data_IF_621447748872
#
_entry.id   IF_621447748872
#
_cell.length_a   1.000
_cell.length_b   1.000
_cell.length_c   1.000
_cell.angle_alpha   90.00
_cell.angle_beta   90.00
_cell.angle_gamma   90.00
#
_symmetry.space_group_name_H-M   'P 1'
#
loop_
_entity.id
_entity.type
_entity.pdbx_description
1 polymer ?
#
# COMPACT_ATOMS: atom_id res chain seq x y z
N UNK A 1 -14.35 -6.44 -11.27
CA UNK A 1 -14.49 -7.58 -10.29
C UNK A 1 -13.73 -6.84 -8.64
N UNK A 2 -14.16 -6.52 -7.81
CA UNK A 2 -13.13 -6.17 -6.67
C UNK A 2 -12.16 -7.07 -6.55
N UNK A 3 -11.07 -6.19 -5.98
CA UNK A 3 -9.82 -6.75 -5.12
C UNK A 3 -10.07 -8.07 -4.87
N UNK A 4 -10.04 -9.29 -4.84
CA UNK A 4 -10.14 -10.18 -3.76
C UNK A 4 -8.57 -10.36 -2.89
N UNK A 5 -8.51 -10.61 -2.10
CA UNK A 5 -7.11 -10.79 -1.07
C UNK A 5 -7.21 -12.58 -1.09
N UNK A 6 -6.01 -12.84 -1.61
CA UNK A 6 -5.78 -14.36 -1.17
C UNK A 6 -5.33 -14.32 -0.06
N UNK A 7 -5.18 -15.68 0.41
CA UNK A 7 -4.31 -16.37 1.88
C UNK A 7 -2.98 -15.86 1.63
N UNK A 8 -2.33 -15.17 1.22
CA UNK A 8 -0.43 -14.49 1.10
C UNK A 8 -1.04 -13.56 1.40
N UNK A 9 -2.09 -12.78 0.70
CA UNK A 9 -2.10 -11.67 1.22
C UNK A 9 -2.68 -11.09 2.81
N UNK A 10 -3.55 -12.05 2.91
CA UNK A 10 -3.90 -11.86 4.55
C UNK A 10 -2.69 -12.31 5.34
N UNK A 11 -2.09 -13.34 5.37
CA UNK A 11 -1.14 -13.83 5.80
C UNK A 11 0.29 -12.38 6.31
N UNK A 12 0.04 -11.63 5.07
CA UNK A 12 1.60 -10.69 4.76
C UNK A 12 0.63 -8.94 5.78
N UNK A 13 -0.66 -9.51 5.56
CA UNK A 13 -1.15 -8.53 6.38
C UNK A 13 -1.04 -8.79 7.75
N UNK A 14 -1.40 -9.77 8.27
CA UNK A 14 -1.52 -10.57 9.77
C UNK A 14 -0.21 -9.97 10.36
N UNK A 15 1.09 -10.70 9.66
CA UNK A 15 2.27 -10.23 9.99
C UNK A 15 2.87 -8.77 10.09
N UNK A 16 2.49 -8.07 9.43
CA UNK A 16 2.74 -6.49 9.18
C UNK A 16 1.82 -6.11 10.60
N UNK A 17 0.33 -6.16 10.93
CA UNK A 17 0.36 -5.99 11.97
C UNK A 17 0.62 -6.23 13.07
N UNK A 18 0.81 -7.35 13.04
CA UNK A 18 1.40 -7.89 14.52
C UNK A 18 2.75 -7.26 14.63
N UNK A 19 4.00 -6.86 13.97
CA UNK A 19 5.29 -5.91 13.83
C UNK A 19 4.80 -5.73 12.41
N UNK A 20 5.48 -3.85 12.24
CA UNK A 20 5.06 -3.86 11.26
C UNK A 20 7.20 -3.51 10.86
N UNK A 21 7.76 -3.68 12.08
CA UNK A 21 9.01 -3.35 11.59
C UNK A 21 10.04 -5.02 10.82
N UNK A 22 9.50 -5.65 10.82
CA UNK A 22 9.69 -7.41 10.18
C UNK A 22 10.12 -6.85 8.80
N UNK A 23 11.00 -7.61 8.70
CA UNK A 23 12.08 -7.63 7.20
C UNK A 23 10.71 -8.50 6.37
N UNK A 24 10.95 -8.54 5.13
CA UNK A 24 10.02 -9.06 4.06
C UNK A 24 10.95 -10.26 3.82
N UNK A 25 12.76 -10.89 4.38
CA UNK A 25 12.82 -12.05 4.50
C UNK A 25 12.30 -12.48 5.84
N UNK A 26 12.04 -11.95 6.91
CA UNK A 26 11.29 -12.55 7.81
C UNK A 26 10.23 -13.29 7.35
N UNK A 27 8.83 -12.37 7.33
CA UNK A 27 7.91 -12.22 6.79
C UNK A 27 7.78 -13.92 5.84
N UNK A 28 8.73 -13.55 4.59
CA UNK A 28 9.06 -15.27 3.72
C UNK A 28 9.28 -16.41 4.16
N UNK A 29 9.79 -16.61 5.53
CA UNK A 29 9.87 -17.44 6.53
C UNK A 29 8.87 -18.16 7.04
N UNK A 30 8.01 -16.81 7.69
CA UNK A 30 6.24 -16.81 8.37
C UNK A 30 5.85 -17.50 7.66
N UNK A 31 5.57 -17.11 6.63
CA UNK A 31 4.51 -17.15 5.53
C UNK A 31 4.70 -18.43 4.72
N UNK A 32 5.75 -18.89 4.59
CA UNK A 32 6.77 -20.02 3.56
C UNK A 32 6.55 -19.54 2.11
N UNK A 33 6.55 -18.93 1.79
CA UNK A 33 6.50 -18.33 0.21
C UNK A 33 7.98 -17.17 0.26
N UNK A 34 8.76 -16.98 -1.24
CA UNK A 34 9.65 -16.91 -1.77
C UNK A 34 9.76 -15.02 -1.19
N UNK A 35 11.18 -14.50 -0.82
CA UNK A 35 11.36 -12.88 -0.36
C UNK A 35 10.40 -12.11 -1.52
N UNK A 36 10.79 -12.23 -2.95
CA UNK A 36 10.45 -11.46 -3.90
C UNK A 36 8.94 -11.45 -4.17
N UNK A 37 8.35 -12.85 -3.71
CA UNK A 37 6.99 -12.90 -3.45
C UNK A 37 6.19 -12.16 -2.71
N UNK A 38 6.67 -11.97 -1.81
CA UNK A 38 6.38 -10.94 -0.60
C UNK A 38 6.31 -9.51 -0.89
N UNK A 39 7.40 -9.14 -1.80
CA UNK A 39 7.39 -7.72 -1.62
C UNK A 39 6.51 -7.67 -3.33
N UNK A 40 6.38 -7.94 -3.73
CA UNK A 40 5.44 -8.47 -5.27
C UNK A 40 4.18 -7.83 -4.27
N UNK A 41 3.76 -8.77 -3.76
CA UNK A 41 2.53 -8.78 -3.09
C UNK A 41 2.34 -7.10 -1.92
N UNK A 42 3.09 -7.01 -0.95
CA UNK A 42 3.60 -5.90 -0.54
C UNK A 42 3.60 -4.30 -1.38
N UNK A 43 4.12 -4.38 -2.37
CA UNK A 43 3.93 -3.27 -3.78
C UNK A 43 2.83 -3.24 -4.22
N UNK A 44 2.12 -3.96 -4.64
CA UNK A 44 0.46 -4.26 -5.04
C UNK A 44 -0.18 -4.08 -4.01
N UNK A 45 -0.60 -4.17 -2.38
CA UNK A 45 -1.40 -3.85 -1.80
C UNK A 45 -1.22 -2.14 -1.43
N UNK A 46 0.10 -1.69 -1.28
CA UNK A 46 0.29 -0.39 -2.02
C UNK A 46 -0.34 0.15 -2.50
N UNK A 47 -0.32 -0.11 -3.62
CA UNK A 47 -0.23 0.39 -5.21
C UNK A 47 -2.17 0.36 -5.49
N UNK A 48 -2.50 -0.49 -4.63
CA UNK A 48 -4.32 -0.74 -4.48
C UNK A 48 -4.92 0.42 -3.48
N UNK A 49 -3.50 0.68 -2.18
CA UNK A 49 -4.12 1.88 -1.25
C UNK A 49 -4.86 1.40 0.09
N UNK A 50 -4.44 -0.14 0.35
CA UNK A 50 -4.97 -0.64 1.33
C UNK A 50 -3.85 -0.54 2.40
N UNK A 51 -2.76 -0.64 2.33
CA UNK A 51 -1.46 -0.02 2.97
C UNK A 51 -1.07 1.19 2.74
N UNK A 52 -1.66 2.15 3.73
CA UNK A 52 -1.13 3.47 3.27
C UNK A 52 0.19 3.86 3.97
N UNK A 53 0.43 3.71 5.14
CA UNK A 53 1.74 3.52 5.62
C UNK A 53 1.88 2.95 6.76
N UNK A 54 3.49 2.19 7.22
CA UNK A 54 3.93 1.81 8.47
C UNK A 54 4.24 2.43 9.32
N UNK A 55 3.44 2.95 10.46
CA UNK A 55 3.89 4.14 11.63
C UNK A 55 4.78 3.31 12.69
N UNK A 56 5.88 3.95 13.25
CA UNK A 56 6.20 3.41 14.21
C UNK A 56 5.38 3.71 15.75
N UNK A 57 5.18 2.99 16.44
CA UNK A 57 4.86 2.93 18.02
C UNK A 57 5.84 3.97 19.06
N UNK A 58 5.71 5.35 19.48
CA UNK A 58 6.49 5.36 20.16
C UNK A 58 6.18 5.51 21.44
N UNK A 59 7.50 4.95 22.54
CA UNK A 59 6.84 5.15 23.94
C UNK A 59 7.27 6.63 24.59
N UNK A 60 6.59 7.51 24.50
CA UNK A 60 6.61 9.07 25.22
C UNK A 60 6.92 9.20 26.46
N UNK A 61 6.86 8.14 26.97
CA UNK A 61 7.18 7.91 28.41
C UNK A 61 8.41 8.13 29.18
N UNK A 62 9.67 7.23 27.92
CA UNK A 62 10.55 7.45 27.20
C UNK A 62 11.54 8.78 27.25
N UNK A 63 10.79 9.83 26.35
CA UNK A 63 11.19 11.08 26.00
C UNK A 63 11.08 12.08 27.21
N UNK A 64 12.12 12.95 27.26
CA UNK A 64 12.65 14.15 27.96
C UNK A 64 11.66 15.64 27.93
N UNK A 65 10.94 16.02 28.76
CA UNK A 65 9.77 17.38 28.58
C UNK A 65 10.09 18.20 28.05
N UNK A 66 11.02 18.74 27.33
CA UNK A 66 11.03 19.76 26.62
C UNK A 66 10.70 19.10 24.92
N UNK A 67 10.47 17.60 24.67
CA UNK A 67 9.52 17.69 23.37
C UNK A 67 8.47 17.07 23.54
N UNK A 68 7.97 16.79 24.36
CA UNK A 68 6.40 15.89 25.01
C UNK A 68 5.39 16.79 24.02
N UNK A 69 5.36 18.17 24.44
CA UNK A 69 4.25 18.74 23.77
C UNK A 69 4.01 18.55 22.32
N UNK A 70 5.09 19.02 21.28
CA UNK A 70 4.53 18.74 20.38
C UNK A 70 4.24 17.40 19.89
N UNK A 71 4.48 16.63 20.14
CA UNK A 71 4.48 15.03 19.59
C UNK A 71 3.06 14.16 20.17
N UNK A 72 2.66 15.09 21.39
CA UNK A 72 0.94 14.66 22.02
C UNK A 72 0.35 15.18 21.08
N UNK A 73 0.54 16.27 20.08
CA UNK A 73 -0.12 16.68 18.53
C UNK A 73 -0.49 15.73 17.69
N UNK A 74 0.52 15.21 17.16
CA UNK A 74 0.99 13.73 16.50
C UNK A 74 0.29 12.70 16.73
N UNK A 75 0.17 12.19 18.62
CA UNK A 75 -0.32 11.23 18.86
C UNK A 75 -2.08 11.37 19.12
N UNK A 76 -2.29 12.51 19.02
CA UNK A 76 -4.30 12.39 18.30
C UNK A 76 -4.41 12.27 17.56
N UNK A 77 -4.20 12.25 15.94
CA UNK A 77 -4.13 12.04 14.73
C UNK A 77 -3.88 10.69 14.45
N UNK A 78 -2.93 9.92 15.41
CA UNK A 78 -2.51 8.47 14.80
C UNK A 78 -3.34 7.54 15.15
N UNK A 79 -4.08 7.01 15.00
CA UNK A 79 -4.42 5.66 14.88
C UNK A 79 -4.59 4.93 16.23
N UNK A 80 -6.00 4.79 16.55
CA UNK A 80 -6.21 3.62 17.54
C UNK A 80 -6.01 2.84 16.90
N UNK A 81 -5.38 1.61 17.40
CA UNK A 81 -4.64 0.15 16.77
C UNK A 81 -6.61 -0.20 16.91
N UNK A 82 -6.88 -0.54 15.52
CA UNK A 82 -8.28 -1.09 15.55
C UNK A 82 -7.35 -2.83 15.48
N UNK A 83 -8.29 -3.61 16.63
CA UNK A 83 -8.04 -4.69 15.80
C UNK A 83 -9.12 -5.36 14.75
N UNK A 84 -8.17 -5.31 13.58
CA UNK A 84 -9.15 -5.49 12.56
C UNK A 84 -8.97 -7.19 12.42
N UNK A 85 -10.29 -8.01 12.11
CA UNK A 85 -10.15 -9.29 12.15
C UNK A 85 -10.00 -9.03 10.37
N UNK A 86 -8.95 -10.11 9.84
CA UNK A 86 -9.35 -10.27 8.46
C UNK A 86 -10.29 -11.21 8.01
N UNK A 87 -11.07 -11.25 7.65
CA UNK A 87 -11.70 -12.37 7.07
C UNK A 87 -11.21 -13.05 5.52
N UNK A 88 -11.57 -14.20 5.28
CA UNK A 88 -10.91 -14.34 3.83
C UNK A 88 -11.69 -14.58 2.10
N UNK A 89 -12.95 -13.62 2.57
CA UNK A 89 -13.61 -13.23 1.98
C UNK A 89 -13.74 -11.51 1.94
N UNK A 90 -12.41 -10.84 2.04
CA UNK A 90 -12.59 -9.49 1.80
C UNK A 90 -12.13 -8.94 0.84
N UNK A 91 -12.75 -7.81 0.40
CA UNK A 91 -12.82 -7.12 -0.80
C UNK A 91 -11.87 -5.71 -0.86
N UNK A 92 -11.28 -5.07 -1.34
CA UNK A 92 -10.53 -3.81 -1.51
C UNK A 92 -11.82 -2.91 -2.43
N UNK A 93 -12.27 -1.90 -2.04
CA UNK A 93 -12.94 -1.01 -3.09
C UNK A 93 -11.78 -0.26 -3.54
N UNK A 94 -11.91 0.13 -4.64
CA UNK A 94 -10.66 0.83 -5.27
C UNK A 94 -11.25 2.16 -6.03
N UNK A 95 -11.05 3.10 -6.33
CA UNK A 95 -11.45 4.31 -6.96
C UNK A 95 -10.27 4.49 -8.32
N UNK A 96 -10.80 5.02 -8.91
CA UNK A 96 -9.99 5.39 -10.19
C UNK A 96 -8.73 6.52 -9.68
N UNK A 97 -7.65 6.33 -10.00
CA UNK A 97 -6.42 7.73 -10.03
C UNK A 97 -6.92 9.25 -10.73
N UNK A 98 -8.14 8.79 -12.11
CA UNK A 98 -8.53 9.98 -12.76
C UNK A 98 -9.08 10.48 -12.53
N UNK A 99 -10.35 10.10 -12.49
CA UNK A 99 -11.90 11.06 -12.09
C UNK A 99 -12.31 10.51 -10.79
N UNK A 100 -11.50 10.14 -9.86
CA UNK A 100 -11.84 9.33 -8.14
C UNK A 100 -13.15 8.53 -8.13
N UNK A 101 -13.75 8.22 -9.43
CA UNK A 101 -15.04 7.57 -9.18
C UNK A 101 -14.72 5.63 -8.79
N UNK A 102 -15.54 5.26 -8.28
CA UNK A 102 -15.72 3.91 -7.69
C UNK A 102 -15.24 2.72 -9.07
N UNK A 103 -14.60 2.18 -8.84
CA UNK A 103 -13.96 0.77 -9.72
C UNK A 103 -15.23 -0.46 -9.78
N UNK A 104 -16.14 -0.15 -10.48
CA UNK A 104 -17.29 -1.16 -10.69
C UNK A 104 -16.31 -2.46 -11.69
N UNK A 105 -16.18 -3.45 -11.50
CA UNK A 105 -15.72 -4.85 -12.27
C UNK A 105 -14.13 -4.52 -12.38
N UNK A 106 -13.86 -4.86 -13.62
CA UNK A 106 -12.43 -5.38 -13.87
C UNK A 106 -11.73 -4.20 -14.43
N UNK A 107 -10.78 -3.82 -13.52
CA UNK A 107 -9.72 -2.44 -13.70
C UNK A 107 -9.17 -2.15 -14.98
N UNK A 108 -8.96 -1.28 -15.62
CA UNK A 108 -7.78 -1.06 -16.29
C UNK A 108 -6.91 0.00 -15.61
N UNK A 109 -5.68 -0.83 -16.23
CA UNK A 109 -4.47 -0.81 -15.10
C UNK A 109 -3.21 -0.38 -16.19
N UNK A 110 -2.62 0.82 -15.74
CA UNK A 110 -1.57 1.08 -16.30
C UNK A 110 -0.59 1.18 -15.42
N UNK A 111 0.94 0.42 -15.73
CA UNK A 111 2.01 -0.15 -15.47
C UNK A 111 3.16 1.18 -15.42
N UNK A 112 4.17 1.38 -14.77
CA UNK A 112 5.19 2.19 -14.67
C UNK A 112 6.22 2.30 -13.73
N UNK A 113 7.42 1.88 -14.45
CA UNK A 113 8.16 1.54 -13.35
C UNK A 113 7.55 0.30 -12.21
N UNK A 114 7.83 1.03 -10.55
CA UNK A 114 7.43 0.18 -9.74
C UNK A 114 5.86 0.32 -9.54
N UNK A 115 5.04 1.35 -10.13
CA UNK A 115 3.94 1.79 -10.00
C UNK A 115 2.73 1.46 -11.00
N UNK A 116 1.83 0.74 -10.25
CA UNK A 116 0.29 0.46 -10.35
C UNK A 116 -0.66 1.08 -10.42
N UNK A 117 -1.24 2.30 -11.56
CA UNK A 117 -2.57 2.87 -11.41
C UNK A 117 -3.93 2.38 -11.92
N UNK A 118 -4.82 2.17 -10.99
CA UNK A 118 -6.09 1.89 -11.57
C UNK A 118 -7.02 2.69 -11.93
N UNK A 119 -7.86 2.37 -12.81
CA UNK A 119 -8.56 3.48 -13.70
C UNK A 119 -9.79 2.38 -14.20
N UNK A 120 -11.82 3.02 -13.93
CA UNK A 120 -12.76 2.65 -14.02
C UNK A 120 -12.59 2.47 -15.57
N UNK A 121 -11.78 2.99 -16.69
CA UNK A 121 -12.27 2.60 -17.85
C UNK A 121 -11.13 2.79 -18.48
N UNK A 122 -10.71 3.00 -19.85
CA UNK A 122 -9.52 3.19 -20.82
C UNK A 122 -9.48 4.23 -21.32
N UNK A 123 -10.46 5.17 -20.70
CA UNK A 123 -10.35 6.71 -21.60
C UNK A 123 -9.79 7.49 -20.46
N UNK A 124 -10.17 6.82 -19.42
CA UNK A 124 -9.51 7.79 -17.38
C UNK A 124 -8.33 7.00 -17.48
N UNK A 125 -7.02 6.07 -17.98
CA UNK A 125 -6.71 5.57 -18.07
C UNK A 125 -5.57 6.33 -19.40
N UNK A 126 -5.87 7.07 -20.55
CA UNK A 126 -5.31 7.14 -21.35
C UNK A 126 -5.21 9.02 -21.44
N UNK A 127 -6.18 9.26 -20.78
CA UNK A 127 -5.88 10.95 -20.22
C UNK A 127 -4.97 11.09 -19.26
N UNK A 128 -4.87 9.82 -17.95
CA UNK A 128 -4.05 10.08 -17.25
C UNK A 128 -2.67 9.69 -17.59
N UNK A 129 -2.43 9.12 -18.82
CA UNK A 129 -1.31 8.81 -19.42
C UNK A 129 -0.76 10.28 -19.90
N UNK A 130 -1.78 11.06 -20.70
CA UNK A 130 -1.36 11.86 -21.58
C UNK A 130 -0.95 13.40 -20.44
N UNK A 131 -1.80 13.34 -19.46
CA UNK A 131 -1.78 14.37 -18.23
C UNK A 131 -0.27 14.09 -17.74
N UNK A 132 0.15 13.41 -17.53
CA UNK A 132 1.86 12.88 -16.95
C UNK A 132 2.73 12.20 -17.52
N UNK A 133 2.58 12.21 -18.74
CA UNK A 133 3.55 11.37 -19.75
C UNK A 133 5.08 11.78 -19.38
N UNK A 134 5.32 12.77 -19.61
CA UNK A 134 6.63 13.41 -18.80
C UNK A 134 7.22 12.82 -17.48
N UNK A 135 6.16 12.50 -16.42
CA UNK A 135 6.88 12.01 -15.47
C UNK A 135 6.54 10.85 -15.58
N UNK A 136 5.49 10.00 -15.64
CA UNK A 136 5.89 8.48 -16.35
C UNK A 136 7.11 8.32 -17.31
N UNK A 137 7.70 8.93 -18.29
CA UNK A 137 8.80 8.63 -19.05
C UNK A 137 9.52 8.94 -17.60
N UNK A 138 10.01 10.08 -17.53
CA UNK A 138 11.40 9.75 -16.67
C UNK A 138 11.27 9.38 -15.14
N UNK A 139 10.36 8.23 -14.84
CA UNK A 139 10.15 7.41 -14.29
C UNK A 139 10.36 5.75 -14.63
N UNK A 140 10.29 5.99 -15.87
CA UNK A 140 10.47 4.73 -16.41
C UNK A 140 12.18 4.57 -17.03
N UNK A 141 12.62 5.71 -17.09
CA UNK A 141 14.09 6.02 -17.37
C UNK A 141 15.00 6.16 -16.03
N UNK A 142 14.40 5.98 -15.53
CA UNK A 142 15.49 6.45 -13.88
C UNK A 142 16.07 4.68 -13.77
N UNK A 143 14.69 3.66 -14.40
CA UNK A 143 15.21 2.02 -13.96
C UNK A 143 15.91 1.37 -14.68
N UNK A 144 16.58 2.23 -16.23
CA UNK A 144 17.46 1.67 -17.03
C UNK A 144 18.90 1.61 -17.21
N UNK A 145 19.19 2.65 -15.54
CA UNK A 145 20.54 3.01 -15.47
C UNK A 145 20.75 2.26 -13.70
N UNK A 146 19.94 1.17 -13.34
CA UNK A 146 20.68 0.04 -12.36
C UNK A 146 21.01 -1.55 -13.07
#
# INVERSE_FOLDING_TARGET
MPFKLDNVDLALLESLIKDGRKSFRQISREIKVTTPTVKARYDRLVNVGLIKAVSPVLDMGKLENKTSARLDQIRLKTIRGHNIKLGKEMFVKMSCDYCEGPVEGKPSILKFANFERFFCCTSCRTLYKEKYKSRIESLSNAKSNF
#
